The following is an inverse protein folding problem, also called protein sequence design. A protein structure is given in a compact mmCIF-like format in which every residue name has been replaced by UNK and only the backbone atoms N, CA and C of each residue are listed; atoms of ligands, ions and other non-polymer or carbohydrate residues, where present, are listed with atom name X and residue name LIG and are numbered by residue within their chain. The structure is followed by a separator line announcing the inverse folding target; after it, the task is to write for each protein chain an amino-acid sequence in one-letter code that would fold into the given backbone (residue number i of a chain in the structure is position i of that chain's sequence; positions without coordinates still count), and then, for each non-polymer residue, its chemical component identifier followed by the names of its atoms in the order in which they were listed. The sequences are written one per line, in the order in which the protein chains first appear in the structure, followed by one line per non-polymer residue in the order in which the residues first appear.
data_IF_169177584436
#
_entry.id   IF_169177584436
#
_cell.length_a   1.000
_cell.length_b   1.000
_cell.length_c   1.000
_cell.angle_alpha   90.00
_cell.angle_beta   90.00
_cell.angle_gamma   90.00
#
_symmetry.space_group_name_H-M   'P 1'
#
loop_
_entity.id
_entity.type
_entity.pdbx_description
1 polymer ?
#
# COMPACT_ATOMS: atom_id res chain seq x y z
N UNK A 1 -18.03 10.37 -24.47
CA UNK A 1 -17.82 10.81 -23.40
C UNK A 1 -16.77 11.88 -22.87
N UNK A 2 -17.03 12.86 -22.43
CA UNK A 2 -15.43 13.35 -21.79
C UNK A 2 -14.93 12.15 -21.01
N UNK A 3 -13.17 12.32 -21.18
CA UNK A 3 -12.36 11.07 -20.78
C UNK A 3 -11.33 12.92 -19.74
N UNK A 4 -11.17 11.80 -18.83
CA UNK A 4 -9.69 12.26 -18.12
C UNK A 4 -8.44 12.09 -18.91
N UNK A 5 -7.29 13.42 -19.67
CA UNK A 5 -6.39 13.24 -19.94
C UNK A 5 -5.66 12.46 -19.05
N UNK A 6 -4.68 11.93 -19.05
CA UNK A 6 -4.30 11.25 -17.90
C UNK A 6 -2.54 11.10 -18.80
N UNK A 7 -1.69 12.25 -17.78
CA UNK A 7 -0.22 12.13 -18.17
C UNK A 7 0.47 10.80 -16.80
N UNK A 8 1.22 10.13 -17.57
CA UNK A 8 1.95 8.90 -16.64
C UNK A 8 3.03 9.28 -16.20
N UNK A 9 3.70 9.79 -15.06
CA UNK A 9 5.69 9.87 -14.79
C UNK A 9 5.80 8.68 -14.18
N UNK A 10 6.62 7.71 -15.08
CA UNK A 10 7.38 7.13 -14.71
C UNK A 10 6.55 5.60 -15.67
N UNK A 11 7.53 5.33 -16.95
CA UNK A 11 6.83 4.17 -17.53
C UNK A 11 7.81 2.75 -17.47
N UNK A 12 7.81 2.36 -16.00
CA UNK A 12 8.28 1.31 -15.56
C UNK A 12 7.55 -0.10 -15.19
N UNK A 13 7.83 -1.00 -14.56
CA UNK A 13 6.91 -1.97 -14.33
C UNK A 13 5.21 -1.62 -14.24
N UNK A 14 5.14 -0.63 -13.36
CA UNK A 14 3.91 -0.30 -12.88
C UNK A 14 3.17 0.79 -13.52
N UNK A 15 3.94 1.60 -14.60
CA UNK A 15 3.58 2.89 -15.59
C UNK A 15 3.05 1.82 -16.63
N UNK A 16 3.73 1.04 -17.22
CA UNK A 16 3.56 0.15 -18.14
C UNK A 16 2.79 -0.69 -17.86
N UNK A 17 2.25 -0.86 -16.38
CA UNK A 17 0.65 -1.72 -16.09
C UNK A 17 0.03 -1.35 -16.36
N UNK A 18 -0.42 0.12 -16.13
CA UNK A 18 -1.51 0.99 -15.96
C UNK A 18 -1.84 1.47 -17.55
N UNK A 19 -1.08 1.60 -18.21
CA UNK A 19 -0.92 2.07 -19.48
C UNK A 19 -1.94 0.42 -19.94
N UNK A 20 -1.22 -0.20 -20.02
CA UNK A 20 -2.13 -1.93 -20.37
C UNK A 20 -3.21 -2.15 -20.39
N UNK A 21 -4.07 -1.80 -18.90
CA UNK A 21 -4.85 -1.73 -18.35
C UNK A 21 -6.19 -0.73 -19.56
N UNK A 22 -5.45 0.62 -19.59
CA UNK A 22 -6.12 1.51 -20.49
C UNK A 22 -6.19 1.14 -21.91
N UNK A 23 -5.30 0.53 -22.30
CA UNK A 23 -5.49 0.32 -23.69
C UNK A 23 -6.08 -0.79 -24.14
N UNK A 24 -5.90 -1.64 -23.38
CA UNK A 24 -7.23 -2.81 -23.02
C UNK A 24 -8.81 -2.25 -22.54
N UNK A 25 -8.96 -1.22 -22.59
CA UNK A 25 -10.74 -0.36 -22.58
C UNK A 25 -11.03 -1.08 -21.37
N UNK A 26 -10.41 -0.57 -20.47
CA UNK A 26 -11.00 -1.34 -19.16
C UNK A 26 -11.24 -0.29 -17.74
N UNK A 27 -10.69 0.91 -18.56
CA UNK A 27 -10.84 2.04 -17.65
C UNK A 27 -11.73 2.97 -19.23
N UNK A 28 -12.35 2.96 -19.46
CA UNK A 28 -12.92 3.63 -20.41
C UNK A 28 -12.91 5.33 -20.54
N UNK A 29 -13.05 6.13 -19.23
CA UNK A 29 -13.22 7.46 -18.83
C UNK A 29 -11.71 7.85 -18.59
N UNK A 30 -10.78 7.19 -18.91
CA UNK A 30 -9.39 7.82 -18.80
C UNK A 30 -8.59 7.05 -20.41
N UNK A 31 -7.84 8.48 -20.38
CA UNK A 31 -6.76 8.19 -21.63
C UNK A 31 -5.68 8.72 -21.38
N UNK A 32 -4.45 7.91 -22.02
CA UNK A 32 -3.06 8.12 -21.61
C UNK A 32 -2.47 9.26 -22.53
N UNK A 33 -2.60 10.86 -22.37
CA UNK A 33 -2.63 11.66 -22.89
C UNK A 33 -1.38 12.20 -23.47
N UNK A 34 -0.07 11.90 -22.29
CA UNK A 34 1.40 11.94 -22.68
C UNK A 34 2.25 10.99 -20.82
N UNK A 35 2.91 10.98 -21.76
CA UNK A 35 3.78 10.11 -20.82
C UNK A 35 5.57 10.81 -20.65
N UNK A 36 5.98 10.82 -19.34
CA UNK A 36 7.42 11.18 -19.03
C UNK A 36 8.16 9.94 -18.43
N UNK A 37 9.35 9.64 -19.26
CA UNK A 37 10.14 8.80 -18.03
C UNK A 37 11.82 9.46 -18.61
N UNK A 38 12.58 9.17 -17.78
CA UNK A 38 14.26 9.90 -17.83
C UNK A 38 14.73 8.83 -18.92
N UNK A 39 13.88 7.54 -18.75
CA UNK A 39 14.48 6.49 -20.08
C UNK A 39 14.44 6.70 -21.48
N UNK A 40 14.81 7.21 -22.12
CA UNK A 40 14.31 6.96 -23.57
C UNK A 40 13.89 5.67 -24.18
N UNK A 41 14.48 4.29 -23.78
CA UNK A 41 13.94 2.95 -24.09
C UNK A 41 12.47 3.35 -24.25
N UNK A 42 11.81 3.41 -22.13
CA UNK A 42 10.81 3.64 -22.22
C UNK A 42 9.83 4.47 -22.62
N UNK A 43 10.32 5.48 -23.33
CA UNK A 43 9.20 6.36 -24.16
C UNK A 43 9.13 5.50 -24.92
N UNK A 44 10.47 5.04 -25.72
CA UNK A 44 10.13 3.91 -27.22
C UNK A 44 9.44 3.20 -27.07
N UNK A 45 8.76 2.31 -26.07
CA UNK A 45 8.01 1.12 -25.41
C UNK A 45 6.99 2.01 -25.18
N UNK A 46 6.19 2.90 -25.14
CA UNK A 46 5.08 3.64 -24.58
C UNK A 46 4.79 4.19 -26.00
N UNK A 47 5.33 4.74 -27.62
CA UNK A 47 5.09 5.05 -28.56
C UNK A 47 4.61 4.16 -29.15
N UNK A 48 5.23 2.42 -28.88
CA UNK A 48 5.15 1.02 -29.82
C UNK A 48 4.00 0.98 -29.02
N UNK A 49 3.95 1.07 -28.05
CA UNK A 49 2.42 0.25 -27.26
C UNK A 49 1.01 1.51 -27.85
N UNK A 50 0.98 2.62 -28.01
CA UNK A 50 0.39 3.56 -28.08
C UNK A 50 0.21 4.48 -29.24
N UNK A 51 0.70 4.56 -30.02
CA UNK A 51 1.55 5.15 -30.90
C UNK A 51 1.67 6.17 -31.39
N UNK A 52 3.00 6.39 -32.60
CA UNK A 52 3.97 7.68 -32.76
C UNK A 52 3.44 8.98 -32.50
N UNK A 53 2.11 9.30 -32.20
CA UNK A 53 2.01 10.32 -31.71
C UNK A 53 1.51 11.10 -30.63
N UNK A 54 1.63 9.94 -29.61
CA UNK A 54 2.24 9.90 -28.25
C UNK A 54 3.36 11.05 -27.62
N UNK A 55 2.67 11.98 -27.12
CA UNK A 55 3.40 13.52 -26.32
C UNK A 55 4.13 12.48 -25.50
N UNK A 56 5.73 12.19 -26.07
CA UNK A 56 6.66 11.94 -24.75
C UNK A 56 7.89 12.48 -24.10
N UNK A 57 7.73 12.98 -22.91
CA UNK A 57 8.61 13.52 -22.47
C UNK A 57 9.83 13.60 -21.93
N UNK A 58 11.19 13.59 -21.66
CA UNK A 58 12.51 12.97 -20.78
C UNK A 58 12.38 13.87 -19.16
N UNK A 59 11.31 14.81 -18.88
CA UNK A 59 11.07 15.71 -17.81
C UNK A 59 9.64 15.62 -17.86
N UNK A 60 9.27 15.67 -16.49
CA UNK A 60 8.11 15.13 -15.85
C UNK A 60 7.33 16.62 -15.91
N UNK A 61 8.06 17.37 -15.26
CA UNK A 61 8.03 19.36 -15.47
C UNK A 61 7.73 19.66 -16.66
N UNK A 62 7.76 19.12 -17.79
CA UNK A 62 7.94 19.69 -19.18
C UNK A 62 6.15 19.46 -19.59
N UNK A 63 6.33 17.74 -18.98
CA UNK A 63 4.77 17.20 -19.41
C UNK A 63 3.54 17.90 -18.50
N UNK A 64 4.40 18.41 -17.11
CA UNK A 64 3.06 19.20 -16.38
C UNK A 64 2.54 20.42 -17.13
N UNK A 65 3.45 20.97 -17.53
CA UNK A 65 3.14 22.25 -18.08
C UNK A 65 2.77 22.84 -19.35
N UNK A 66 2.50 21.26 -19.91
CA UNK A 66 2.53 21.18 -21.34
C UNK A 66 1.11 21.27 -22.40
N UNK A 67 -0.44 21.15 -20.58
CA UNK A 67 -1.72 21.59 -21.16
C UNK A 67 -2.24 20.73 -21.79
N UNK A 68 -1.37 19.92 -22.15
CA UNK A 68 -1.93 18.06 -22.80
C UNK A 68 -2.74 17.74 -21.46
N UNK A 69 -2.63 17.55 -20.47
CA UNK A 69 -3.01 16.83 -19.46
C UNK A 69 -4.37 17.40 -18.17
N UNK A 70 -4.70 16.83 -17.62
CA UNK A 70 -5.95 16.99 -16.48
C UNK A 70 -5.22 16.35 -15.46
N UNK A 71 -4.97 15.41 -15.04
CA UNK A 71 -4.65 14.56 -14.04
C UNK A 71 -2.99 13.87 -14.26
N UNK A 72 -2.34 13.64 -13.18
CA UNK A 72 -1.01 12.67 -12.97
C UNK A 72 -0.82 11.70 -12.40
N UNK A 73 -0.51 10.34 -13.05
CA UNK A 73 -0.24 9.43 -12.07
C UNK A 73 1.21 8.96 -11.96
N UNK A 74 1.10 9.26 -10.46
CA UNK A 74 3.22 8.55 -10.08
C UNK A 74 3.38 7.92 -9.99
N UNK A 75 4.35 6.96 -11.04
CA UNK A 75 4.83 5.28 -10.63
C UNK A 75 6.20 5.83 -10.82
N UNK A 76 6.96 6.03 -9.85
CA UNK A 76 8.38 6.33 -9.95
C UNK A 76 9.07 5.82 -8.78
N UNK A 77 10.30 5.92 -8.72
CA UNK A 77 10.95 5.34 -6.91
C UNK A 77 10.60 6.30 -5.86
N UNK A 78 10.03 5.60 -4.55
CA UNK A 78 9.27 6.14 -3.45
C UNK A 78 9.47 7.27 -3.03
N UNK A 79 10.64 7.50 -3.33
CA UNK A 79 11.63 8.98 -2.48
C UNK A 79 10.88 10.45 -3.31
N UNK A 80 10.84 10.34 -5.28
CA UNK A 80 10.17 10.90 -5.93
C UNK A 80 8.73 10.96 -5.83
N UNK A 81 7.58 10.20 -5.06
CA UNK A 81 6.11 10.35 -5.00
C UNK A 81 6.09 11.33 -4.44
N UNK A 82 6.61 12.02 -3.12
CA UNK A 82 5.61 13.02 -2.72
C UNK A 82 5.83 14.92 -3.40
N UNK A 83 7.21 14.54 -4.39
CA UNK A 83 7.77 15.43 -4.99
C UNK A 83 7.25 16.01 -6.22
N UNK A 84 6.68 14.72 -7.12
CA UNK A 84 6.05 15.03 -8.26
C UNK A 84 4.41 15.10 -7.95
N UNK A 85 4.07 15.03 -6.84
CA UNK A 85 2.01 14.92 -6.33
C UNK A 85 2.21 16.54 -6.11
N UNK A 86 3.30 17.17 -5.37
CA UNK A 86 2.87 18.55 -4.94
C UNK A 86 2.97 19.47 -6.08
N UNK A 87 4.03 19.05 -6.97
CA UNK A 87 4.07 20.23 -8.18
C UNK A 87 3.10 19.64 -8.99
N UNK A 88 2.02 18.34 -9.19
CA UNK A 88 1.36 18.56 -9.67
C UNK A 88 -0.40 19.65 -8.95
N UNK A 89 0.27 19.43 -7.85
CA UNK A 89 -1.28 20.48 -7.01
C UNK A 89 -0.49 21.62 -7.13
N UNK A 90 0.42 21.95 -7.01
CA UNK A 90 0.99 23.55 -7.76
C UNK A 90 0.47 23.90 -9.32
N UNK A 91 0.39 23.16 -10.29
CA UNK A 91 -0.11 23.20 -11.08
C UNK A 91 -1.63 22.83 -11.53
N UNK A 92 -2.58 23.08 -10.36
CA UNK A 92 -3.84 22.58 -10.32
C UNK A 92 -4.08 21.58 -10.95
N UNK A 93 -3.05 20.12 -11.32
CA UNK A 93 -3.48 19.07 -11.92
C UNK A 93 -4.16 17.93 -10.62
N UNK A 94 -4.97 16.95 -11.17
CA UNK A 94 -5.63 15.96 -10.34
C UNK A 94 -4.50 14.91 -10.18
N UNK A 95 -4.23 14.17 -9.31
CA UNK A 95 -3.28 13.66 -8.71
C UNK A 95 -3.38 12.12 -7.90
N UNK A 96 -2.71 11.13 -8.98
CA UNK A 96 -3.18 9.52 -8.31
C UNK A 96 -1.43 9.59 -8.02
N UNK A 97 -1.15 8.85 -7.17
CA UNK A 97 0.35 8.32 -6.71
C UNK A 97 0.01 6.95 -6.12
N UNK A 98 1.46 6.12 -7.15
CA UNK A 98 1.64 4.62 -6.57
C UNK A 98 2.10 4.24 -5.47
N UNK A 99 1.33 3.46 -4.86
CA UNK A 99 2.59 3.00 -3.04
C UNK A 99 3.61 2.66 -3.56
N UNK A 100 4.17 3.09 -2.07
CA UNK A 100 3.76 4.32 -1.07
C UNK A 100 3.39 5.10 -1.57
N UNK A 101 3.18 5.54 -0.31
CA UNK A 101 3.02 7.04 -0.32
C UNK A 101 4.10 8.15 -0.84
N UNK A 102 5.43 7.81 0.10
CA UNK A 102 6.72 8.35 0.22
C UNK A 102 7.54 7.39 1.16
N UNK A 103 8.73 7.88 1.60
CA UNK A 103 9.62 6.66 2.03
C UNK A 103 9.42 7.35 3.53
N UNK A 104 9.34 8.44 3.98
CA UNK A 104 9.05 8.85 4.84
C UNK A 104 7.87 10.18 5.51
N UNK A 105 7.50 9.90 7.13
CA UNK A 105 5.97 10.55 7.07
C UNK A 105 6.02 11.58 7.11
N UNK A 106 7.14 12.49 7.71
CA UNK A 106 7.16 13.73 7.35
C UNK A 106 7.05 14.82 6.21
N UNK A 107 7.77 13.92 4.77
CA UNK A 107 7.66 14.35 3.67
C UNK A 107 6.11 13.89 2.59
N UNK A 108 5.59 13.26 2.93
CA UNK A 108 3.94 12.88 2.93
C UNK A 108 3.08 13.54 3.78
N UNK A 109 3.45 14.05 5.15
CA UNK A 109 2.93 14.95 5.66
C UNK A 109 3.10 16.15 4.51
N UNK A 110 3.99 17.10 4.42
CA UNK A 110 4.30 18.27 3.25
C UNK A 110 3.62 17.92 2.35
N UNK A 111 3.37 16.81 1.68
CA UNK A 111 2.22 16.52 0.50
C UNK A 111 0.96 16.34 0.92
N UNK A 112 0.32 16.19 2.15
CA UNK A 112 -1.20 16.36 2.68
C UNK A 112 -1.54 17.57 2.64
N UNK A 113 -0.58 18.53 3.41
CA UNK A 113 -0.94 19.98 3.26
C UNK A 113 -0.93 20.50 1.94
N UNK A 114 -0.05 19.97 1.13
CA UNK A 114 0.27 20.79 -0.32
C UNK A 114 -1.40 20.56 -0.62
N UNK A 115 -1.63 18.96 -0.69
CA UNK A 115 -2.96 18.78 -0.92
C UNK A 115 -4.36 19.75 -0.55
N UNK A 116 -4.36 20.16 0.51
CA UNK A 116 -4.99 20.56 1.24
C UNK A 116 -5.54 21.89 0.65
N UNK A 117 -4.08 22.66 0.30
CA UNK A 117 -4.72 23.97 -0.39
C UNK A 117 -5.28 24.13 -1.92
N UNK A 118 -5.29 22.97 -2.42
CA UNK A 118 -5.25 22.70 -3.81
C UNK A 118 -6.95 22.21 -3.83
N UNK A 119 -7.07 22.69 -4.93
CA UNK A 119 -9.01 22.07 -5.39
C UNK A 119 -8.97 21.08 -6.43
N UNK A 120 -8.34 19.86 -6.50
CA UNK A 120 -7.71 18.73 -7.22
C UNK A 120 -8.32 17.63 -6.43
N UNK A 121 -8.35 16.64 -7.18
CA UNK A 121 -8.59 14.99 -6.84
C UNK A 121 -7.31 14.80 -6.43
N UNK A 122 -7.11 14.01 -5.41
CA UNK A 122 -6.00 13.60 -5.19
C UNK A 122 -6.39 12.24 -4.41
N UNK A 123 -5.24 11.00 -5.30
CA UNK A 123 -5.99 9.37 -4.52
C UNK A 123 -4.53 8.96 -4.63
N UNK A 124 -5.05 7.82 -4.06
CA UNK A 124 -3.63 6.89 -3.23
C UNK A 124 -3.85 5.41 -4.37
N UNK A 125 -2.94 4.48 -4.74
CA UNK A 125 -3.34 3.50 -5.46
C UNK A 125 -3.11 2.92 -4.92
N UNK A 126 -4.02 2.42 -3.48
CA UNK A 126 -4.54 1.25 -2.61
C UNK A 126 -5.24 0.04 -3.40
N UNK A 127 -4.98 -0.77 -4.36
CA UNK A 127 -5.88 -1.68 -5.24
C UNK A 127 -6.08 -2.63 -4.23
N UNK A 128 -5.97 -2.86 -3.50
CA UNK A 128 -5.85 -4.06 -2.62
C UNK A 128 -7.36 -4.01 -1.64
N UNK A 129 -7.81 -2.65 -1.79
CA UNK A 129 -9.09 -2.35 -0.65
C UNK A 129 -10.30 -2.55 -1.65
N UNK A 130 -9.54 -2.53 -3.20
CA UNK A 130 -10.92 -3.40 -3.73
C UNK A 130 -11.39 -4.74 -3.87
N UNK A 131 -10.29 -5.52 -3.27
CA UNK A 131 -10.52 -6.89 -2.76
C UNK A 131 -12.14 -7.03 -2.01
N UNK A 132 -12.49 -7.99 -2.27
CA UNK A 132 -14.17 -8.71 -1.73
C UNK A 132 -14.17 -9.09 -0.54
N UNK A 133 -12.76 -9.88 -0.30
CA UNK A 133 -12.51 -9.96 1.16
C UNK A 133 -12.50 -9.43 1.88
N UNK A 134 -11.48 -7.82 1.84
CA UNK A 134 -10.94 -7.52 2.77
C UNK A 134 -12.20 -6.23 2.68
N UNK A 135 -12.63 -5.79 1.76
CA UNK A 135 -14.24 -4.84 1.79
C UNK A 135 -14.98 -5.23 2.56
N UNK A 136 -15.34 -6.63 3.04
CA UNK A 136 -16.73 -7.25 3.68
C UNK A 136 -16.04 -7.39 5.11
N UNK A 137 -14.74 -7.83 5.63
CA UNK A 137 -13.82 -7.84 6.18
C UNK A 137 -14.50 -6.38 7.15
N UNK A 138 -13.96 -5.34 6.69
CA UNK A 138 -14.15 -3.96 7.06
C UNK A 138 -15.73 -3.76 7.48
N UNK A 139 -16.34 -4.22 6.63
CA UNK A 139 -17.60 -3.75 6.86
C UNK A 139 -18.10 -4.22 7.87
N UNK A 140 -18.41 -5.55 8.33
CA UNK A 140 -18.30 -6.49 9.43
C UNK A 140 -17.64 -6.01 10.81
N UNK A 141 -16.40 -5.59 10.96
CA UNK A 141 -15.76 -4.82 11.84
C UNK A 141 -15.89 -3.37 11.79
N UNK A 142 -16.53 -2.58 10.99
CA UNK A 142 -16.87 -0.95 11.03
C UNK A 142 -18.49 -0.39 11.55
N UNK A 143 -19.01 -2.03 10.98
CA UNK A 143 -20.54 -2.07 11.48
C UNK A 143 -20.95 -2.05 13.05
N UNK A 144 -19.55 -2.10 13.65
CA UNK A 144 -19.42 -2.81 14.80
C UNK A 144 -20.60 -4.19 15.83
N UNK A 145 -20.93 -4.83 15.05
CA UNK A 145 -22.18 -6.03 15.31
C UNK A 145 -21.22 -7.16 16.37
N UNK A 146 -19.93 -6.92 16.04
CA UNK A 146 -19.54 -8.21 16.78
C UNK A 146 -18.67 -7.60 18.36
N UNK A 147 -18.90 -6.04 18.40
CA UNK A 147 -17.82 -5.20 19.47
C UNK A 147 -16.66 -4.94 19.48
N UNK A 148 -15.80 -4.51 20.49
CA UNK A 148 -14.66 -4.11 20.12
C UNK A 148 -13.61 -5.29 19.26
N UNK A 149 -12.96 -4.74 18.99
CA UNK A 149 -11.47 -5.67 18.42
C UNK A 149 -10.63 -5.93 20.22
N UNK A 150 -10.33 -7.50 19.93
CA UNK A 150 -9.40 -7.67 21.24
C UNK A 150 -8.04 -7.85 20.79
N UNK A 151 -7.78 -8.50 19.52
CA UNK A 151 -6.58 -9.16 18.78
C UNK A 151 -7.04 -9.44 17.34
N UNK A 152 -5.86 -8.67 17.01
CA UNK A 152 -5.75 -8.76 15.49
C UNK A 152 -4.92 -9.63 15.12
N UNK A 153 -4.04 -10.22 13.83
CA UNK A 153 -3.28 -11.64 13.64
C UNK A 153 -3.07 -11.84 12.44
N UNK A 154 -2.02 -11.14 11.87
CA UNK A 154 -1.65 -11.17 9.95
C UNK A 154 -0.09 -11.97 10.20
N UNK A 155 -0.29 -13.00 9.02
CA UNK A 155 0.83 -13.62 8.75
C UNK A 155 0.97 -13.20 6.97
N UNK A 156 1.33 -12.71 6.65
CA UNK A 156 1.69 -12.83 5.18
C UNK A 156 3.15 -12.57 4.73
N UNK A 157 3.36 -14.36 4.47
CA UNK A 157 4.32 -14.55 3.90
C UNK A 157 4.76 -14.89 2.63
N UNK A 158 3.96 -15.31 1.58
CA UNK A 158 3.23 -15.29 0.41
C UNK A 158 4.18 -14.32 -0.74
N UNK A 159 4.84 -13.19 0.16
CA UNK A 159 5.79 -12.12 -1.21
C UNK A 159 6.95 -12.66 -1.18
N UNK A 160 7.21 -14.03 -1.63
CA UNK A 160 8.43 -14.69 -2.12
C UNK A 160 8.83 -13.66 -3.17
N UNK A 161 10.48 -13.54 -2.62
CA UNK A 161 11.06 -12.68 -4.01
C UNK A 161 12.10 -13.50 -4.07
N UNK A 162 13.19 -14.00 -5.28
CA UNK A 162 14.60 -14.25 -5.41
C UNK A 162 15.53 -13.61 -5.52
N UNK A 163 16.48 -13.41 -4.93
CA UNK A 163 17.78 -12.40 -5.34
C UNK A 163 17.88 -11.75 -6.93
N UNK A 164 17.50 -12.52 -7.53
CA UNK A 164 17.13 -11.67 -9.08
C UNK A 164 16.23 -10.89 -9.23
N UNK A 165 15.27 -10.69 -8.17
CA UNK A 165 14.38 -9.45 -8.11
C UNK A 165 15.08 -8.48 -7.52
N UNK A 166 15.66 -8.43 -6.88
CA UNK A 166 16.58 -7.74 -6.12
C UNK A 166 17.55 -7.52 -6.93
N UNK A 167 18.27 -7.82 -7.76
CA UNK A 167 19.24 -7.53 -8.85
C UNK A 167 18.49 -6.98 -9.88
N UNK A 168 17.37 -7.10 -10.24
CA UNK A 168 16.60 -6.46 -11.28
C UNK A 168 16.48 -4.61 -11.86
N UNK A 169 17.20 -3.87 -10.39
CA UNK A 169 17.24 -2.53 -10.86
C UNK A 169 18.72 -2.07 -9.73
N UNK A 170 18.97 -1.30 -9.97
CA UNK A 170 20.11 -0.39 -9.09
C UNK A 170 19.58 0.12 -7.37
N UNK A 171 18.67 0.45 -7.57
CA UNK A 171 17.42 1.60 -6.52
C UNK A 171 17.18 0.39 -5.64
N UNK A 172 16.78 -0.97 -6.07
CA UNK A 172 15.85 -1.97 -5.12
C UNK A 172 16.89 -2.03 -3.84
N UNK A 173 16.44 -2.68 -3.18
CA UNK A 173 16.79 -3.01 -1.57
C UNK A 173 17.94 -2.22 -1.46
N UNK A 174 18.04 -0.92 -1.47
CA UNK A 174 18.73 -0.37 -1.04
C UNK A 174 18.36 1.26 0.05
N UNK A 175 18.86 1.48 1.34
CA UNK A 175 18.74 2.47 1.90
C UNK A 175 18.25 4.26 0.69
N UNK A 176 19.16 4.74 0.30
CA UNK A 176 18.95 5.37 -1.19
C UNK A 176 18.55 5.24 -1.92
N UNK A 177 18.05 4.47 -2.39
CA UNK A 177 17.24 4.22 -3.36
C UNK A 177 15.75 3.32 -3.24
N UNK A 178 15.63 3.06 -2.62
CA UNK A 178 13.78 2.19 -2.14
C UNK A 178 13.33 2.67 -0.86
N UNK A 179 14.63 2.85 0.19
CA UNK A 179 14.39 3.39 1.38
C UNK A 179 13.71 2.52 2.24
N UNK A 180 13.74 1.24 2.14
CA UNK A 180 13.03 -0.02 2.96
C UNK A 180 12.62 -1.12 2.04
N UNK A 181 12.77 -2.08 2.66
CA UNK A 181 12.18 -3.60 1.98
C UNK A 181 10.96 -3.92 1.64
N UNK A 182 10.71 -4.90 2.26
CA UNK A 182 9.19 -5.70 2.40
C UNK A 182 8.28 -4.78 2.86
N UNK A 183 8.46 -4.17 3.87
CA UNK A 183 7.53 -3.31 4.28
C UNK A 183 7.22 -1.80 3.74
N UNK A 184 8.02 -1.58 2.87
CA UNK A 184 7.79 -0.26 2.11
C UNK A 184 7.85 -0.93 0.30
N UNK A 185 7.78 -1.95 -0.04
CA UNK A 185 7.85 -2.17 -1.08
C UNK A 185 6.64 -3.36 -1.34
N UNK A 186 7.00 -4.45 -0.83
CA UNK A 186 5.90 -5.69 -0.72
C UNK A 186 4.57 -5.06 -0.14
N UNK A 187 4.49 -4.78 1.35
CA UNK A 187 3.44 -5.03 2.52
C UNK A 187 3.02 -3.41 2.62
N UNK A 188 3.45 -2.22 1.60
CA UNK A 188 2.34 -1.30 1.93
C UNK A 188 0.55 -1.26 1.88
N UNK A 189 0.20 -2.55 0.92
CA UNK A 189 -0.67 -2.34 0.61
C UNK A 189 -1.72 -3.45 1.85
N UNK A 190 -0.41 -4.20 2.34
CA UNK A 190 -1.41 -4.68 3.51
C UNK A 190 -1.10 -4.18 5.33
N UNK A 191 -0.44 -3.18 5.18
CA UNK A 191 -0.41 -2.03 6.02
C UNK A 191 -1.54 -1.61 6.08
N UNK A 192 -1.74 -0.90 4.79
CA UNK A 192 -2.75 0.06 4.64
C UNK A 192 -4.18 -0.78 4.96
N UNK A 193 -4.32 -1.91 4.52
CA UNK A 193 -5.37 -3.03 4.79
C UNK A 193 -5.75 -3.09 6.50
N UNK A 194 -4.58 -3.41 7.10
CA UNK A 194 -4.69 -3.53 8.64
C UNK A 194 -5.26 -2.58 9.26
N UNK A 195 -4.86 -1.25 8.92
CA UNK A 195 -5.06 -0.04 9.68
C UNK A 195 -6.16 0.40 9.13
N UNK A 196 -6.73 -0.05 7.89
CA UNK A 196 -8.36 0.69 7.13
C UNK A 196 -8.79 -0.07 7.96
N UNK A 197 -8.99 -1.77 8.35
CA UNK A 197 -9.79 -2.50 9.04
C UNK A 197 -9.89 -2.25 10.41
N UNK A 198 -8.80 -1.95 11.21
CA UNK A 198 -8.38 -2.32 12.93
C UNK A 198 -8.10 -0.98 12.96
N UNK A 199 -7.92 0.06 12.49
CA UNK A 199 -7.57 1.20 12.95
C UNK A 199 -5.84 1.21 12.97
N UNK A 200 -5.15 2.27 13.40
CA UNK A 200 -3.60 2.54 14.38
C UNK A 200 -3.57 1.99 15.47
N UNK A 201 -2.46 1.58 15.86
CA UNK A 201 -2.06 1.13 16.93
C UNK A 201 -1.68 2.41 17.73
N UNK A 202 -1.67 2.77 19.29
CA UNK A 202 -0.75 3.37 20.09
C UNK A 202 0.75 3.20 20.40
N UNK A 203 1.16 1.84 20.33
CA UNK A 203 2.63 1.34 20.43
C UNK A 203 2.77 0.28 19.30
N UNK A 204 4.24 0.40 19.07
CA UNK A 204 5.30 -0.72 17.98
C UNK A 204 6.13 -1.36 18.81
N UNK A 205 6.19 -2.46 18.39
CA UNK A 205 7.76 -2.52 19.19
C UNK A 205 7.65 -4.09 18.19
N UNK A 206 9.09 -4.43 17.11
CA UNK A 206 9.15 -4.77 15.80
C UNK A 206 10.57 -5.30 16.06
N UNK A 207 10.68 -6.29 15.66
CA UNK A 207 12.06 -7.20 15.18
C UNK A 207 12.12 -6.91 13.61
N UNK A 208 13.01 -6.37 13.09
CA UNK A 208 13.23 -6.75 11.53
C UNK A 208 14.74 -7.34 11.67
N UNK A 209 15.25 -8.38 10.20
CA UNK A 209 16.08 -8.76 9.71
C UNK A 209 16.10 -8.14 8.53
N UNK A 210 17.60 -7.42 8.37
CA UNK A 210 17.91 -6.77 7.50
C UNK A 210 19.12 -7.43 6.31
N UNK A 211 18.35 -8.29 5.13
CA UNK A 211 19.54 -8.87 4.71
C UNK A 211 19.51 -10.53 4.86
N UNK A 212 18.95 -11.02 5.91
CA UNK A 212 18.64 -12.41 6.48
C UNK A 212 19.17 -13.12 5.18
N UNK A 213 18.01 -13.23 4.92
CA UNK A 213 17.48 -14.08 3.12
C UNK A 213 18.44 -13.77 1.98
N UNK A 214 18.47 -12.65 1.71
CA UNK A 214 18.56 -12.39 0.83
C UNK A 214 20.41 -11.15 1.00
N UNK A 215 20.84 -11.03 -0.47
CA UNK A 215 22.39 -10.16 -0.23
C UNK A 215 21.73 -8.90 -0.75
N UNK A 216 21.13 -7.61 0.29
CA UNK A 216 20.13 -6.59 0.38
C UNK A 216 20.53 -5.68 2.03
N UNK A 217 20.17 -4.75 1.64
CA UNK A 217 20.67 -3.73 2.94
C UNK A 217 19.14 -3.39 3.63
N UNK A 218 18.10 -3.77 3.08
CA UNK A 218 16.73 -3.37 3.84
C UNK A 218 16.15 -4.40 4.10
N UNK A 219 15.25 -4.57 5.07
CA UNK A 219 14.21 -5.78 5.70
C UNK A 219 13.69 -6.36 4.38
N UNK A 220 13.82 -8.22 5.05
CA UNK A 220 13.48 -8.99 4.17
C UNK A 220 12.74 -10.10 5.03
N UNK A 221 12.14 -9.80 6.64
CA UNK A 221 11.77 -10.76 7.42
C UNK A 221 11.62 -9.93 8.60
N UNK A 222 10.21 -9.72 8.78
CA UNK A 222 9.61 -9.02 10.02
C UNK A 222 8.58 -9.26 10.72
N UNK A 223 8.77 -9.59 12.83
CA UNK A 223 8.01 -9.63 13.34
C UNK A 223 7.73 -8.54 13.86
N UNK A 224 6.34 -8.44 14.03
CA UNK A 224 5.83 -6.68 14.74
C UNK A 224 5.07 -7.49 15.77
N UNK A 225 4.63 -6.71 17.16
CA UNK A 225 3.47 -6.25 18.48
C UNK A 225 3.39 -5.62 18.63
N UNK A 226 2.37 -5.13 18.34
CA UNK A 226 1.19 -3.62 18.81
C UNK A 226 0.12 -3.94 19.49
N UNK A 227 0.08 -2.68 20.14
CA UNK A 227 -0.82 -2.31 21.08
C UNK A 227 -1.96 -1.50 20.67
N UNK A 228 -3.31 -1.15 20.64
CA UNK A 228 -4.07 -0.41 20.81
C UNK A 228 -4.55 0.38 21.43
N UNK A 229 -5.42 1.55 21.46
CA UNK A 229 -5.80 2.33 23.01
C UNK A 229 -7.02 1.84 23.70
N UNK A 230 -7.78 0.96 23.12
CA UNK A 230 -8.47 -0.19 24.05
C UNK A 230 -7.98 -1.01 24.57
N UNK A 231 -6.65 -1.41 24.68
CA UNK A 231 -6.28 -2.55 25.47
C UNK A 231 -5.83 -3.43 24.50
N UNK A 232 -6.67 -3.35 23.31
CA UNK A 232 -6.18 -4.64 22.56
C UNK A 232 -4.52 -4.61 21.81
N UNK A 233 -4.39 -5.71 21.35
CA UNK A 233 -3.20 -6.31 20.94
C UNK A 233 -3.08 -6.83 19.37
N UNK A 234 -2.29 -6.81 18.65
CA UNK A 234 -1.63 -7.36 17.58
C UNK A 234 -0.32 -7.73 16.98
N UNK A 235 -0.08 -8.64 15.95
CA UNK A 235 1.06 -9.45 15.43
C UNK A 235 0.71 -9.15 14.14
N UNK A 236 1.97 -8.54 13.11
CA UNK A 236 1.89 -8.56 12.13
C UNK A 236 3.62 -9.34 11.23
N UNK A 237 3.08 -10.60 11.18
CA UNK A 237 4.23 -11.55 10.34
C UNK A 237 4.84 -11.03 8.85
N UNK A 238 5.71 -10.52 8.03
CA UNK A 238 6.01 -10.88 6.88
C UNK A 238 7.33 -11.25 6.56
N UNK A 239 7.74 -11.95 5.52
CA UNK A 239 8.70 -12.17 5.20
C UNK A 239 8.79 -12.29 3.24
N UNK A 240 9.74 -11.87 2.74
CA UNK A 240 10.36 -12.16 1.31
C UNK A 240 11.17 -13.81 1.15
N UNK A 241 11.37 -14.22 2.04
CA UNK A 241 12.18 -15.50 1.95
C UNK A 241 11.20 -17.32 2.03
N UNK A 242 10.40 -16.90 2.65
CA UNK A 242 9.41 -18.09 3.02
C UNK A 242 8.42 -18.34 1.43
N UNK A 243 8.98 -19.69 1.04
CA UNK A 243 8.61 -20.62 0.14
C UNK A 243 8.36 -22.37 0.72
N UNK A 244 6.70 -22.31 0.55
CA UNK A 244 5.79 -22.18 0.45
C UNK A 244 5.54 -20.61 1.68
N UNK A 245 4.79 -19.43 1.47
CA UNK A 245 4.11 -18.79 2.11
C UNK A 245 2.80 -18.37 2.40
N UNK A 246 2.74 -18.01 3.33
CA UNK A 246 1.30 -17.66 4.12
C UNK A 246 0.81 -16.46 4.36
N UNK A 247 -0.80 -16.52 3.69
CA UNK A 247 -1.75 -15.34 3.99
C UNK A 247 -2.54 -15.96 4.60
N UNK A 248 -2.91 -15.20 5.77
CA UNK A 248 -3.90 -15.42 6.93
C UNK A 248 -3.88 -14.01 8.05
N UNK A 249 -4.89 -13.58 7.90
CA UNK A 249 -5.18 -12.35 8.50
C UNK A 249 -6.92 -12.94 9.56
N UNK A 250 -6.40 -12.84 10.83
CA UNK A 250 -7.08 -12.85 12.34
C UNK A 250 -7.71 -11.79 12.55
N UNK A 251 -8.99 -11.43 13.15
CA UNK A 251 -8.99 -10.61 14.39
C UNK A 251 -10.34 -11.48 14.93
N UNK A 252 -9.95 -11.01 16.46
CA UNK A 252 -10.91 -11.39 17.54
C UNK A 252 -11.71 -10.19 17.84
N UNK A 253 -12.81 -10.40 18.33
CA UNK A 253 -13.68 -9.51 18.68
C UNK A 253 -14.40 -10.03 19.77
N UNK A 254 -15.44 -9.12 20.60
CA UNK A 254 -16.44 -9.66 22.08
C UNK A 254 -16.83 -10.00 21.21
N UNK A 255 -17.99 -10.61 20.03
CA UNK A 255 -18.47 -11.23 19.84
C UNK A 255 -18.85 -11.98 18.77
N UNK A 256 -16.72 -12.68 18.39
CA UNK A 256 -16.80 -13.74 17.54
C UNK A 256 -14.97 -13.39 16.95
N UNK A 257 -14.53 -14.13 16.21
CA UNK A 257 -13.49 -14.07 15.43
C UNK A 257 -13.85 -14.14 14.15
N UNK A 258 -13.11 -13.24 12.95
CA UNK A 258 -12.96 -13.45 11.50
C UNK A 258 -11.81 -13.71 11.26
N UNK A 259 -11.97 -14.84 10.19
CA UNK A 259 -10.22 -15.21 9.04
C UNK A 259 -10.65 -15.43 7.86
N UNK A 260 -9.81 -14.15 7.02
CA UNK A 260 -9.32 -14.05 5.69
C UNK A 260 -8.27 -15.13 5.83
N UNK A 261 -8.64 -15.86 4.47
CA UNK A 261 -7.79 -16.86 4.19
C UNK A 261 -8.00 -17.83 2.91
N UNK A 262 -6.78 -18.13 2.21
CA UNK A 262 -7.60 -18.43 0.69
C UNK A 262 -8.40 -17.78 -0.11
N UNK A 263 -8.82 -16.54 -0.23
CA UNK A 263 -9.75 -15.84 -0.56
C UNK A 263 -11.03 -15.92 -0.45
N UNK A 264 -10.91 -16.54 0.66
CA UNK A 264 -12.45 -16.44 1.67
C UNK A 264 -12.14 -15.93 3.09
N UNK A 265 -13.52 -15.59 3.15
CA UNK A 265 -13.99 -15.02 4.78
C UNK A 265 -14.72 -15.81 5.84
N UNK A 266 -14.55 -16.24 6.51
CA UNK A 266 -15.02 -17.22 7.53
C UNK A 266 -14.96 -16.42 9.15
N UNK A 267 -16.67 -16.46 9.60
CA UNK A 267 -16.90 -15.80 11.02
C UNK A 267 -17.10 -16.94 11.99
N UNK A 268 -16.47 -16.67 12.54
CA UNK A 268 -17.07 -17.84 14.11
C UNK A 268 -18.02 -16.39 15.15
N UNK A 269 -19.36 -16.78 15.21
CA UNK A 269 -20.21 -15.86 15.47
C UNK A 269 -20.06 -16.32 17.17
N UNK A 270 -20.15 -15.61 18.39
CA UNK A 270 -20.14 -15.92 19.87
C UNK A 270 -22.34 -15.69 19.92
N UNK A 271 -22.93 -16.79 20.95
CA UNK A 271 -24.07 -16.61 21.04
C UNK A 271 -24.41 -15.71 21.93
N UNK A 272 -23.61 -15.36 22.76
CA UNK A 272 -23.01 -13.93 24.14
C UNK A 272 -22.07 -13.29 23.67
N UNK A 273 -21.62 -12.44 23.38
CA UNK A 273 -20.29 -11.73 23.86
C UNK A 273 -19.32 -12.12 24.57
N UNK A 274 -18.21 -12.37 24.44
CA UNK A 274 -17.18 -12.86 25.89
C UNK A 274 -17.05 -12.08 26.78
N UNK A 275 -17.45 -10.70 26.60
CA UNK A 275 -17.27 -10.19 28.03
C UNK A 275 -18.60 -10.01 29.10
N UNK A 276 -19.95 -10.53 27.96
CA UNK A 276 -20.79 -10.63 28.62
C UNK A 276 -20.86 -12.00 29.43
N UNK A 277 -20.61 -13.17 28.52
CA UNK A 277 -21.01 -14.35 28.80
C UNK A 277 -19.62 -14.53 30.02
N UNK A 278 -18.72 -14.12 29.94
CA UNK A 278 -17.86 -14.28 31.38
C UNK A 278 -18.54 -13.67 32.60
N UNK A 279 -18.91 -12.60 32.53
CA UNK A 279 -19.78 -12.19 33.81
C UNK A 279 -20.76 -13.29 34.11
N UNK A 280 -21.48 -13.69 33.43
CA UNK A 280 -22.70 -13.97 33.98
C UNK A 280 -22.75 -15.80 34.05
N UNK A 281 -21.38 -16.53 33.32
CA UNK A 281 -21.15 -17.59 33.28
C UNK A 281 -20.85 -17.85 34.83
N UNK A 282 -21.68 -18.75 35.46
CA UNK A 282 -21.39 -19.89 36.61
C UNK A 282 -20.47 -21.15 36.53
N UNK A 283 -20.05 -21.74 35.38
CA UNK A 283 -19.50 -22.90 35.51
C UNK A 283 -17.98 -22.75 35.07
N UNK A 284 -16.95 -23.72 35.89
CA UNK A 284 -15.81 -22.92 35.62
C UNK A 284 -15.40 -23.33 33.95
N UNK A 285 -15.87 -24.19 33.15
CA UNK A 285 -15.38 -24.59 32.14
C UNK A 285 -16.52 -24.48 30.89
N UNK A 286 -17.00 -23.75 31.50
CA UNK A 286 -18.22 -22.93 30.39
C UNK A 286 -17.64 -22.01 29.17
N UNK A 287 -18.57 -22.10 28.38
CA UNK A 287 -18.24 -21.54 26.90
C UNK A 287 -19.28 -21.27 26.30
N UNK A 288 -19.61 -20.02 25.61
CA UNK A 288 -20.66 -19.42 24.48
C UNK A 288 -20.91 -20.43 23.72
N UNK A 289 -21.90 -20.46 23.01
CA UNK A 289 -22.32 -20.93 21.95
C UNK A 289 -21.68 -20.34 20.58
N UNK A 290 -20.95 -20.87 19.94
CA UNK A 290 -20.64 -20.77 18.95
C UNK A 290 -20.98 -21.50 17.31
N UNK A 291 -21.32 -20.31 16.55
CA UNK A 291 -21.46 -20.91 14.89
C UNK A 291 -20.50 -20.47 13.96
N UNK A 292 -20.46 -21.10 12.71
CA UNK A 292 -19.35 -21.00 11.92
C UNK A 292 -19.77 -20.66 10.67
N UNK A 293 -19.76 -20.06 10.06
CA UNK A 293 -20.37 -19.32 8.63
C UNK A 293 -19.15 -18.97 7.67
N UNK A 294 -19.46 -19.62 6.62
CA UNK A 294 -18.26 -18.75 5.39
C UNK A 294 -19.34 -17.76 4.80
N UNK A 295 -18.49 -16.56 4.88
CA UNK A 295 -19.29 -15.03 4.75
C UNK A 295 -19.27 -14.85 3.43
N UNK A 296 -20.60 -14.45 2.87
CA UNK A 296 -20.53 -14.63 1.30
C UNK A 296 -19.99 -13.23 1.11
N UNK A 297 -19.30 -13.07 -0.45
CA UNK A 297 -18.52 -11.94 -0.76
C UNK A 297 -19.07 -11.68 -2.43
N UNK A 298 -19.31 -10.41 -2.86
CA UNK A 298 -19.54 -10.79 -4.35
C UNK A 298 -18.29 -10.91 -5.49
N UNK A 299 -17.52 -11.65 -4.71
CA UNK A 299 -16.70 -12.18 -5.77
C UNK A 299 -15.73 -10.73 -6.73
N UNK A 300 -15.91 -10.15 -6.35
CA UNK A 300 -15.38 -8.74 -6.96
C UNK A 300 -13.74 -8.45 -6.73
N UNK A 301 -12.65 -8.89 -7.47
CA UNK A 301 -11.43 -7.81 -7.82
C UNK A 301 -11.11 -6.90 -8.34
N UNK A 302 -11.82 -5.42 -8.27
CA UNK A 302 -11.50 -4.28 -9.92
C UNK A 302 -9.76 -4.20 -9.56
N UNK A 303 -9.16 -4.53 -8.75
CA UNK A 303 -7.74 -3.81 -8.74
C UNK A 303 -7.57 -2.91 -8.75
N UNK A 304 -6.47 -2.49 -9.74
CA UNK A 304 -6.17 -1.20 -10.32
C UNK A 304 -7.00 -0.50 -11.45
N UNK A 305 -7.52 -1.08 -11.66
CA UNK A 305 -8.85 -0.54 -13.22
C UNK A 305 -9.95 -0.15 -12.47
N UNK A 306 -10.40 -1.23 -10.86
CA UNK A 306 -11.23 -0.28 -10.13
C UNK A 306 -10.57 1.09 -9.55
N UNK A 307 -9.41 1.09 -9.06
CA UNK A 307 -8.96 2.67 -8.54
C UNK A 307 -8.89 3.24 -9.38
N UNK A 308 -8.49 3.11 -11.04
CA UNK A 308 -8.49 4.43 -12.32
C UNK A 308 -9.72 4.97 -12.09
N UNK A 309 -10.67 3.88 -12.12
CA UNK A 309 -11.99 4.08 -12.54
C UNK A 309 -13.19 5.38 -11.65
N UNK A 310 -12.63 5.00 -10.63
CA UNK A 310 -13.14 5.41 -9.35
C UNK A 310 -12.32 7.09 -9.41
N UNK A 311 -11.32 6.85 -9.82
CA UNK A 311 -10.49 8.20 -9.73
C UNK A 311 -11.19 8.88 -10.84
N UNK A 312 -11.24 8.42 -11.90
CA UNK A 312 -12.04 9.15 -12.83
C UNK A 312 -13.49 9.44 -13.00
N UNK A 313 -14.16 8.48 -12.22
CA UNK A 313 -15.14 9.33 -11.81
C UNK A 313 -15.43 10.63 -10.86
N UNK A 314 -14.72 10.22 -9.46
CA UNK A 314 -14.60 11.58 -8.95
C UNK A 314 -14.04 12.73 -9.56
N UNK A 315 -12.73 12.69 -10.59
CA UNK A 315 -12.80 14.26 -11.24
C UNK A 315 -14.10 14.32 -11.96
N UNK A 316 -14.60 13.69 -12.63
CA UNK A 316 -15.77 13.95 -13.95
C UNK A 316 -16.98 14.34 -12.95
N UNK A 317 -17.22 13.53 -12.15
CA UNK A 317 -18.98 13.78 -11.23
C UNK A 317 -18.64 13.73 -9.31
N UNK A 318 -17.61 14.09 -9.19
CA UNK A 318 -17.63 13.90 -7.62
C UNK A 318 -17.80 12.56 -6.86
N UNK A 319 -17.78 11.92 -7.44
CA UNK A 319 -17.50 10.38 -7.02
C UNK A 319 -16.63 9.99 -5.84
N UNK A 320 -16.81 9.17 -4.73
CA UNK A 320 -15.85 8.71 -3.80
C UNK A 320 -15.08 7.95 -4.32
N UNK A 321 -13.33 8.44 -4.07
CA UNK A 321 -11.93 7.39 -4.07
C UNK A 321 -12.39 6.19 -3.21
N UNK A 322 -11.45 4.94 -3.77
CA UNK A 322 -11.44 4.18 -3.39
C UNK A 322 -10.38 3.90 -1.84
N UNK A 323 -9.42 4.81 -2.44
CA UNK A 323 -8.74 5.76 -0.97
C UNK A 323 -8.18 7.17 -1.56
N UNK A 324 -8.52 7.99 -0.28
CA UNK A 324 -8.07 9.61 -0.55
C UNK A 324 -6.57 9.29 -0.45
N UNK A 325 -5.91 10.51 -1.52
CA UNK A 325 -4.72 10.97 -1.11
C UNK A 325 -3.90 11.05 0.31
N UNK A 326 -4.96 11.68 1.14
CA UNK A 326 -4.20 11.91 2.45
C UNK A 326 -3.81 10.49 3.50
N UNK A 327 -4.75 9.59 3.17
CA UNK A 327 -4.71 8.52 3.86
C UNK A 327 -3.29 7.40 3.69
N UNK A 328 -2.71 8.06 2.79
CA UNK A 328 -1.21 7.22 2.17
C UNK A 328 -0.61 6.99 3.41
N UNK A 329 -0.22 7.92 4.56
CA UNK A 329 0.47 8.16 5.50
C UNK A 329 0.27 7.20 6.48
N UNK A 330 -0.96 6.62 7.06
CA UNK A 330 -1.17 5.95 7.92
C UNK A 330 -0.66 4.60 7.76
N UNK A 331 -0.70 3.83 6.59
CA UNK A 331 0.11 2.62 6.68
C UNK A 331 1.56 2.61 6.18
N UNK A 332 2.17 4.12 6.05
CA UNK A 332 4.06 4.79 5.92
C UNK A 332 4.37 4.59 7.36
N UNK A 333 3.11 5.47 8.36
CA UNK A 333 3.65 5.17 9.88
C UNK A 333 4.12 4.52 10.59
N UNK A 334 2.77 2.92 9.47
CA UNK A 334 2.95 1.56 11.01
C UNK A 334 4.75 0.88 10.49
N UNK A 335 5.49 1.30 8.72
CA UNK A 335 6.45 1.03 8.09
C UNK A 335 7.68 1.80 9.06
N UNK A 336 7.61 2.92 9.53
CA UNK A 336 8.32 3.56 9.43
C UNK A 336 8.46 3.50 11.41
N UNK A 337 7.07 3.14 12.16
CA UNK A 337 7.40 3.18 12.91
C UNK A 337 8.18 1.46 13.58
N UNK A 338 7.70 0.57 12.48
CA UNK A 338 8.40 -1.07 12.92
C UNK A 338 9.94 -0.60 12.72
N UNK A 339 10.29 0.16 11.51
CA UNK A 339 11.56 0.78 11.67
C UNK A 339 12.25 0.84 12.18
N UNK A 340 11.47 2.12 12.84
CA UNK A 340 12.39 3.00 14.19
C UNK A 340 12.41 1.99 15.53
N UNK A 341 11.55 0.97 16.16
CA UNK A 341 11.51 0.32 16.88
C UNK A 341 12.32 -0.51 16.87
N UNK A 342 13.22 -1.12 15.56
CA UNK A 342 13.98 -1.93 15.28
C UNK A 342 15.65 -1.25 15.45
N UNK A 343 15.32 -0.16 14.73
CA UNK A 343 16.89 0.71 14.61
C UNK A 343 17.08 0.91 16.30
N UNK A 344 15.67 1.43 16.98
CA UNK A 344 16.61 2.04 18.53
C UNK A 344 16.51 0.76 19.73
N UNK A 345 16.19 -0.78 19.07
CA UNK A 345 16.06 -2.13 20.01
C UNK A 345 14.78 -2.14 20.90
N UNK A 346 13.70 -0.89 21.28
CA UNK A 346 12.88 -0.75 21.75
C UNK A 346 11.50 -0.35 21.23
N UNK A 347 10.28 -0.99 21.94
CA UNK A 347 8.86 -0.55 21.52
C UNK A 347 9.22 1.59 21.14
N UNK A 348 8.16 1.52 20.01
CA UNK A 348 8.10 3.38 19.87
C UNK A 348 6.37 3.14 20.15
N UNK A 349 6.34 4.66 20.56
CA UNK A 349 4.59 4.98 20.45
C UNK A 349 4.33 5.84 19.43
N UNK A 350 3.20 5.69 18.75
CA UNK A 350 2.11 7.19 17.88
C UNK A 350 1.66 7.95 18.54
N UNK A 351 1.72 8.98 17.98
CA UNK A 351 2.34 9.92 17.00
C UNK A 351 3.59 9.39 16.91
N UNK A 352 4.56 8.95 15.93
CA UNK A 352 5.61 8.94 14.99
C UNK A 352 6.63 10.24 15.56
N UNK A 353 7.79 10.65 16.35
CA UNK A 353 8.96 11.20 16.24
C UNK A 353 9.35 10.63 14.84
N UNK A 354 8.41 11.70 13.87
CA UNK A 354 9.10 12.12 12.62
C UNK A 354 10.67 12.56 12.47
N UNK A 355 11.23 13.29 13.32
CA UNK A 355 12.25 13.88 13.33
C UNK A 355 13.48 12.75 13.44
N UNK A 356 13.13 12.36 14.70
CA UNK A 356 13.89 10.96 15.08
C UNK A 356 14.33 9.88 13.66
N UNK A 357 12.88 9.46 13.37
CA UNK A 357 13.05 8.56 12.53
C UNK A 357 13.67 8.94 11.11
N UNK A 358 13.59 10.04 10.42
CA UNK A 358 14.75 10.95 9.72
C UNK A 358 15.95 11.08 9.68
N UNK A 359 16.25 11.33 10.94
CA UNK A 359 17.47 11.11 11.52
C UNK A 359 18.34 9.77 11.39
N UNK A 360 17.48 8.56 11.43
CA UNK A 360 18.01 7.28 11.75
C UNK A 360 18.01 6.68 10.34
N UNK A 361 16.61 7.28 9.60
CA UNK A 361 17.00 6.44 7.93
C UNK A 361 17.91 7.11 7.04
N UNK A 362 18.35 9.02 7.56
CA UNK A 362 19.47 9.14 7.28
C UNK A 362 20.97 8.81 7.10
N UNK A 363 21.33 8.30 8.54
CA UNK A 363 22.31 7.35 8.59
C UNK A 363 22.72 6.18 8.18
N UNK A 364 21.77 5.75 7.71
CA UNK A 364 21.76 4.18 6.76
C UNK A 364 21.59 4.82 5.37
N UNK A 365 21.15 5.72 5.02
CA UNK A 365 20.90 6.12 3.20
C UNK A 365 22.79 7.28 3.00
N UNK A 366 23.28 7.18 4.14
CA UNK A 366 25.00 7.40 3.97
C UNK A 366 25.53 6.80 3.88
N UNK A 367 25.14 5.50 4.46
CA UNK A 367 26.25 4.57 4.23
C UNK A 367 25.79 3.09 3.29
N UNK A 368 24.62 3.73 2.50
CA UNK A 368 23.72 2.84 1.68
C UNK A 368 25.30 2.72 0.40
N UNK A 369 25.23 1.69 -0.46
CA UNK A 369 25.55 1.08 -1.65
C UNK A 369 25.03 0.90 -2.49
N UNK A 370 24.65 1.56 -3.83
CA UNK A 370 24.11 1.36 -5.09
C UNK A 370 24.56 0.62 -5.47
N UNK A 371 23.95 -0.42 -6.17
CA UNK A 371 24.36 -1.76 -6.97
C UNK A 371 25.43 -1.50 -8.11
N UNK A 372 26.12 -1.58 -8.35
CA UNK A 372 26.68 -1.57 -9.85
C UNK A 372 26.95 -2.50 -10.63
N UNK A 373 26.77 -2.48 -12.17
CA UNK A 373 26.32 -3.48 -12.90
C UNK A 373 25.00 -4.07 -12.98
N UNK A 374 24.06 -3.34 -12.47
CA UNK A 374 22.75 -3.93 -12.84
C UNK A 374 22.11 -3.90 -13.86
N UNK A 375 21.65 -4.92 -14.82
CA UNK A 375 20.66 -4.41 -16.24
C UNK A 375 19.55 -4.66 -15.23
N UNK A 376 18.57 -3.17 -15.43
CA UNK A 376 16.97 -3.11 -15.63
C UNK A 376 16.57 -4.08 -15.95
N UNK A 377 15.76 -4.66 -15.45
CA UNK A 377 14.54 -5.40 -16.24
C UNK A 377 13.26 -5.29 -15.58
N UNK A 378 12.43 -4.70 -16.70
CA UNK A 378 10.93 -5.02 -16.60
C UNK A 378 10.63 -5.95 -16.75
N UNK A 379 10.22 -6.39 -15.48
CA UNK A 379 9.54 -7.86 -15.17
C UNK A 379 8.01 -7.82 -15.85
N UNK A 380 6.86 -8.45 -16.09
CA UNK A 380 5.61 -9.04 -16.56
C UNK A 380 5.43 -9.10 -14.96
N UNK A 381 4.24 -8.37 -14.52
CA UNK A 381 3.53 -8.21 -13.24
C UNK A 381 2.42 -8.40 -13.04
N UNK A 382 1.93 -9.45 -14.23
CA UNK A 382 0.39 -9.65 -14.24
C UNK A 382 -0.34 -10.87 -13.55
N UNK A 383 0.58 -11.62 -12.56
CA UNK A 383 0.58 -12.27 -11.95
C UNK A 383 0.95 -12.04 -10.22
N UNK A 384 1.41 -10.74 -9.63
CA UNK A 384 1.69 -10.34 -8.49
C UNK A 384 1.08 -9.71 -7.78
N UNK A 385 -0.48 -9.25 -8.54
CA UNK A 385 -1.06 -8.56 -8.01
C UNK A 385 -2.99 -9.46 -7.81
N UNK A 386 -2.97 -10.30 -7.18
CA UNK A 386 -4.42 -10.17 -7.05
C UNK A 386 -5.27 -11.58 -7.01
N UNK A 387 -4.79 -12.45 -7.07
CA UNK A 387 -5.33 -14.16 -7.39
C UNK A 387 -4.26 -15.24 -6.61
N UNK A 388 -3.66 -14.70 -5.47
CA UNK A 388 -3.20 -15.57 -4.59
C UNK A 388 -4.03 -15.64 -3.17
#
# INVERSE_FOLDING_TARGET
MKKVRLGIIGVGNMGSGHIGNIVADRCPEVEVAAVADINPDRLEWARSALGDNLPCFDNAEAMMDSGLIDAILVSVPHYDHPRYAMEGFQRGLHVMVEKPAGVYTAQVRQMNEAAAKASVVFGMMFNQRTDHVYRKMRAIVKSGELGAIRRTSWIITDWYRPQAYYDSGAWRATWSGEGGGVLLNQCPHNLDLWQWICGLPVKVDAHLHFGKWHDIEVEDDVTTYVEYENGATGTFITSTGDVPGSNRFEITLDGGKLVAEGGKLKLWRLGTPEPEFSRINTVPFGRPEITVEDVPTDGQSLQHVGVLNAFAGAILRGEPLVAGGQEGINGLTLSNAMHLSAWLGRPVTLPLDEKLYYEELMKRVQTSRRKENVQAVVADTSGTYGTR
#
